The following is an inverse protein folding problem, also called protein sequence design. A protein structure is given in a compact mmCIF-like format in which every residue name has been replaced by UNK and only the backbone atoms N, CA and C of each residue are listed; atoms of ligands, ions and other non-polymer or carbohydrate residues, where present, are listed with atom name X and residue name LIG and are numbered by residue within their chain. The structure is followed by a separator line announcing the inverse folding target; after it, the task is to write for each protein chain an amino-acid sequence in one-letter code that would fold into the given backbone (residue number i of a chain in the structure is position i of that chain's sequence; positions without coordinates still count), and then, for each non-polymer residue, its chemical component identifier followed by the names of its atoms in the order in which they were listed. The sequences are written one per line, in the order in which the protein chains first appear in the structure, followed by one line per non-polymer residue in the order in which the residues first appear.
data_IF_997850344861
#
_entry.id   IF_997850344861
#
_cell.length_a   1.000
_cell.length_b   1.000
_cell.length_c   1.000
_cell.angle_alpha   90.00
_cell.angle_beta   90.00
_cell.angle_gamma   90.00
#
_symmetry.space_group_name_H-M   'P 1'
#
loop_
_entity.id
_entity.type
_entity.pdbx_description
1 polymer ?
#
# COMPACT_ATOMS: atom_id res chain seq x y z
N UNK A 1 31.72 -67.27 15.59
CA UNK A 1 32.51 -66.45 14.47
C UNK A 1 31.95 -65.23 14.11
N UNK A 2 32.27 -64.16 14.60
CA UNK A 2 32.19 -62.31 14.39
C UNK A 2 30.99 -62.18 12.90
N UNK A 3 30.02 -61.70 13.38
CA UNK A 3 30.01 -60.16 12.17
C UNK A 3 29.40 -59.19 13.25
N UNK A 4 29.69 -57.52 12.98
CA UNK A 4 29.63 -56.57 14.06
C UNK A 4 28.73 -55.98 12.84
N UNK A 5 27.85 -54.59 13.87
CA UNK A 5 27.98 -53.59 13.16
C UNK A 5 26.48 -52.99 12.63
N UNK A 6 25.73 -52.46 12.76
CA UNK A 6 25.86 -50.86 12.45
C UNK A 6 24.26 -50.54 12.47
N UNK A 7 23.90 -49.33 13.10
CA UNK A 7 22.96 -48.19 13.04
C UNK A 7 22.52 -47.60 11.53
N UNK A 8 20.78 -48.06 11.56
CA UNK A 8 19.62 -46.88 10.84
C UNK A 8 19.16 -45.86 11.48
N UNK A 9 19.53 -45.18 11.91
CA UNK A 9 18.67 -43.89 11.94
C UNK A 9 17.81 -43.67 10.45
N UNK A 10 16.31 -43.84 11.66
CA UNK A 10 15.04 -43.32 10.40
C UNK A 10 14.67 -42.09 10.07
N UNK A 11 15.32 -40.87 9.41
CA UNK A 11 14.62 -39.76 9.21
C UNK A 11 13.47 -39.44 8.46
N UNK A 12 12.35 -39.13 9.39
CA UNK A 12 10.82 -38.89 8.14
C UNK A 12 10.88 -37.89 7.23
N UNK A 13 11.53 -38.13 5.95
CA UNK A 13 11.27 -37.85 5.08
C UNK A 13 9.46 -36.51 4.49
N UNK A 14 9.35 -35.76 5.22
CA UNK A 14 8.16 -35.00 4.33
C UNK A 14 8.12 -34.74 3.30
N UNK A 15 7.90 -35.31 2.44
CA UNK A 15 7.24 -34.74 0.88
C UNK A 15 5.83 -34.44 0.61
N UNK A 16 5.45 -33.27 0.59
CA UNK A 16 3.80 -32.50 0.07
C UNK A 16 4.48 -32.01 -1.07
N UNK A 17 4.43 -33.16 -2.34
CA UNK A 17 4.69 -32.64 -3.50
C UNK A 17 3.15 -31.45 -3.60
N UNK A 18 3.01 -30.61 -3.98
CA UNK A 18 2.10 -29.17 -4.42
C UNK A 18 1.54 -29.79 -5.88
N UNK A 19 0.45 -30.53 -6.10
CA UNK A 19 0.22 -30.54 -7.82
C UNK A 19 -0.73 -29.24 -7.72
N UNK A 20 0.09 -28.19 -8.76
CA UNK A 20 -0.59 -27.09 -9.65
C UNK A 20 -1.74 -27.06 -10.84
N UNK A 21 -2.67 -27.01 -10.34
CA UNK A 21 -3.71 -27.50 -11.32
C UNK A 21 -4.07 -25.75 -11.74
N UNK A 22 -3.78 -25.51 -13.03
CA UNK A 22 -3.71 -24.26 -13.54
C UNK A 22 -5.41 -24.39 -13.72
N UNK A 23 -6.03 -23.76 -13.12
CA UNK A 23 -7.77 -23.31 -14.08
C UNK A 23 -7.37 -21.87 -14.19
N UNK A 24 -8.40 -21.31 -15.25
CA UNK A 24 -8.49 -20.15 -15.22
C UNK A 24 -9.67 -19.96 -14.44
N UNK A 25 -9.08 -18.31 -13.27
CA UNK A 25 -10.01 -18.33 -12.63
C UNK A 25 -9.71 -18.36 -11.26
N UNK A 26 -8.28 -18.82 -10.74
CA UNK A 26 -8.10 -18.71 -9.82
C UNK A 26 -7.92 -17.19 -9.66
N UNK A 27 -8.95 -16.92 -8.44
CA UNK A 27 -8.81 -15.27 -7.53
C UNK A 27 -7.47 -15.14 -6.76
N UNK A 28 -6.64 -13.97 -6.81
CA UNK A 28 -5.67 -14.21 -5.97
C UNK A 28 -5.61 -14.14 -4.60
N UNK A 29 -4.95 -15.32 -4.09
CA UNK A 29 -4.43 -15.51 -2.92
C UNK A 29 -5.09 -14.40 -1.75
N UNK A 30 -6.33 -14.87 -0.82
CA UNK A 30 -6.89 -13.86 -0.24
C UNK A 30 -5.73 -13.84 1.01
N UNK A 31 -5.29 -12.61 1.12
CA UNK A 31 -4.64 -12.30 2.35
C UNK A 31 -5.59 -12.30 3.75
N UNK A 32 -5.66 -13.87 4.22
CA UNK A 32 -6.72 -13.50 5.38
C UNK A 32 -5.96 -13.39 6.68
N UNK A 33 -6.47 -12.13 7.01
CA UNK A 33 -6.55 -11.92 8.19
C UNK A 33 -7.35 -12.56 9.43
N UNK A 34 -7.28 -13.45 10.23
CA UNK A 34 -8.36 -14.24 10.80
C UNK A 34 -9.19 -12.99 11.74
N UNK A 35 -10.15 -12.66 11.25
CA UNK A 35 -10.99 -11.44 11.79
C UNK A 35 -10.41 -9.89 11.68
N UNK A 36 -9.80 -9.78 10.29
CA UNK A 36 -9.71 -8.52 9.27
C UNK A 36 -10.75 -8.49 8.74
N UNK A 37 -10.86 -7.11 8.58
CA UNK A 37 -11.60 -6.64 6.72
C UNK A 37 -10.92 -7.02 5.39
N UNK A 38 -11.41 -7.42 4.49
CA UNK A 38 -11.05 -7.86 3.22
C UNK A 38 -11.57 -6.82 2.31
N UNK A 39 -10.41 -5.88 1.81
CA UNK A 39 -11.39 -5.19 0.38
C UNK A 39 -10.98 -6.14 -1.18
N UNK A 40 -11.54 -5.69 -2.09
CA UNK A 40 -10.62 -5.64 -3.51
C UNK A 40 -9.99 -4.36 -3.72
N UNK A 41 -8.58 -4.52 -4.01
CA UNK A 41 -7.99 -3.23 -4.35
C UNK A 41 -7.61 -3.31 -6.17
N UNK A 42 -7.84 -1.99 -6.47
CA UNK A 42 -7.99 -1.70 -8.35
C UNK A 42 -7.49 -0.22 -8.11
N UNK A 43 -6.10 -0.23 -8.91
CA UNK A 43 -5.28 1.11 -8.48
C UNK A 43 -4.17 1.06 -9.59
N UNK A 44 -3.50 2.04 -9.53
CA UNK A 44 -2.68 2.44 -10.55
C UNK A 44 -1.31 3.00 -9.75
N UNK A 45 -0.04 2.36 -9.76
CA UNK A 45 1.26 3.14 -9.82
C UNK A 45 1.96 3.78 -10.22
N UNK A 46 2.66 5.03 -10.52
CA UNK A 46 3.58 5.86 -10.69
C UNK A 46 4.36 5.73 -10.45
N UNK A 47 5.85 5.60 -10.82
CA UNK A 47 6.96 5.20 -10.55
C UNK A 47 8.17 5.93 -10.66
N UNK A 48 9.36 6.79 -10.70
CA UNK A 48 10.28 7.29 -10.99
C UNK A 48 11.18 7.14 -10.09
N UNK A 49 12.61 6.86 -10.77
CA UNK A 49 12.82 6.87 -11.53
C UNK A 49 12.62 4.69 -12.59
N UNK A 50 12.14 5.22 -13.93
CA UNK A 50 11.55 3.56 -14.47
C UNK A 50 12.09 2.42 -13.63
N UNK A 51 11.27 1.22 -13.16
CA UNK A 51 12.16 -0.09 -13.15
C UNK A 51 13.15 -0.50 -14.19
N UNK A 52 14.34 -0.89 -13.92
CA UNK A 52 14.86 -1.68 -14.89
C UNK A 52 14.95 -3.05 -14.67
N UNK A 53 15.77 -3.76 -15.51
CA UNK A 53 16.29 -5.45 -14.98
C UNK A 53 17.58 -5.33 -14.12
N UNK A 54 17.89 -3.57 -13.81
CA UNK A 54 19.32 -3.57 -12.97
C UNK A 54 18.12 -3.12 -12.03
N UNK A 55 18.47 -3.44 -10.96
CA UNK A 55 18.42 -2.52 -9.11
C UNK A 55 18.38 -1.67 -8.91
N UNK A 56 17.86 -0.57 -8.63
CA UNK A 56 17.96 0.98 -8.42
C UNK A 56 17.06 1.25 -7.61
N UNK A 57 17.42 2.78 -6.58
CA UNK A 57 16.51 3.32 -6.14
C UNK A 57 14.93 4.08 -6.54
N UNK A 58 14.10 4.16 -6.43
CA UNK A 58 12.72 5.01 -6.54
C UNK A 58 12.09 5.04 -5.47
N UNK A 59 11.05 6.45 -6.17
CA UNK A 59 9.85 6.72 -5.68
C UNK A 59 8.96 6.49 -6.36
N UNK A 60 7.52 6.45 -5.93
CA UNK A 60 6.63 5.87 -6.34
C UNK A 60 5.49 6.42 -5.51
N UNK A 61 4.25 7.04 -6.14
CA UNK A 61 2.56 7.27 -5.62
C UNK A 61 1.63 6.20 -6.15
N UNK A 62 0.90 5.51 -5.65
CA UNK A 62 -0.22 5.25 -6.25
C UNK A 62 -1.39 5.64 -5.90
N UNK A 63 -2.92 5.39 -6.57
CA UNK A 63 -3.67 5.72 -6.22
C UNK A 63 -4.90 4.29 -6.58
N UNK A 64 -5.89 4.14 -5.41
CA UNK A 64 -7.13 2.52 -5.96
C UNK A 64 -8.11 3.00 -5.55
N UNK A 65 -8.91 1.90 -6.16
CA UNK A 65 -10.40 1.90 -5.12
C UNK A 65 -10.58 0.96 -4.05
N UNK A 66 -11.16 0.70 -3.20
CA UNK A 66 -11.16 -0.16 -2.28
C UNK A 66 -12.74 -0.46 -2.51
N UNK A 67 -13.00 -1.69 -2.86
CA UNK A 67 -14.45 -2.11 -3.72
C UNK A 67 -14.43 -3.75 -2.66
N UNK A 68 -15.92 -4.07 -2.36
CA UNK A 68 -16.41 -5.03 -1.95
C UNK A 68 -16.10 -5.39 -0.55
N UNK A 69 -15.23 -4.61 -0.38
CA UNK A 69 -15.07 -4.71 1.35
C UNK A 69 -16.13 -5.50 2.45
N UNK A 70 -15.00 -6.81 3.25
CA UNK A 70 -16.28 -7.21 3.94
C UNK A 70 -15.09 -6.97 5.54
N UNK A 71 -15.90 -6.85 6.63
CA UNK A 71 -15.84 -7.10 7.87
C UNK A 71 -16.61 -8.25 8.94
N UNK A 72 -16.08 -8.93 9.89
CA UNK A 72 -16.52 -9.29 10.64
C UNK A 72 -16.98 -8.18 11.85
N UNK A 73 -16.61 -7.06 11.51
CA UNK A 73 -16.60 -5.55 12.88
C UNK A 73 -17.84 -5.15 12.66
N UNK A 74 -18.98 -4.49 13.08
CA UNK A 74 -20.14 -4.01 12.90
C UNK A 74 -19.79 -2.08 12.13
N UNK A 75 -20.24 -1.99 11.58
CA UNK A 75 -20.21 -0.70 11.06
C UNK A 75 -18.70 -0.08 10.38
N UNK A 76 -18.25 -1.61 10.00
CA UNK A 76 -16.67 -1.33 8.98
C UNK A 76 -17.09 -0.59 7.28
N UNK A 77 -15.99 0.16 7.07
CA UNK A 77 -16.69 0.33 5.67
C UNK A 77 -16.23 -0.84 5.03
N UNK A 78 -17.42 -0.15 3.49
CA UNK A 78 -17.75 -1.74 2.31
C UNK A 78 -17.41 -1.11 1.18
N UNK A 79 -16.68 0.34 1.09
CA UNK A 79 -15.91 0.50 -0.16
C UNK A 79 -14.76 2.09 0.43
N UNK A 80 -14.06 2.37 -0.22
CA UNK A 80 -13.43 3.65 -0.10
C UNK A 80 -12.15 3.94 -1.29
N UNK A 81 -10.89 4.76 -1.47
CA UNK A 81 -10.26 5.09 -1.66
C UNK A 81 -8.69 4.74 -0.79
N UNK A 82 -7.56 4.51 -2.10
CA UNK A 82 -6.27 4.09 -1.07
C UNK A 82 -5.21 5.02 -1.94
N UNK A 83 -4.72 5.61 -1.41
CA UNK A 83 -3.46 6.76 -1.86
C UNK A 83 -2.39 6.54 -1.15
N UNK A 84 -1.33 6.99 -1.96
CA UNK A 84 0.16 6.96 -0.80
C UNK A 84 1.03 7.74 -2.23
N UNK A 85 1.91 8.83 -1.42
CA UNK A 85 2.37 9.78 -2.41
C UNK A 85 2.07 10.84 -3.13
N UNK A 86 0.76 10.78 -2.85
CA UNK A 86 -0.50 12.16 -3.75
C UNK A 86 -0.13 13.38 -3.40
N UNK A 87 -0.85 14.38 -3.88
CA UNK A 87 -1.50 15.59 -3.27
C UNK A 87 -3.01 15.57 -2.97
N UNK A 88 -3.43 15.77 -1.84
CA UNK A 88 -4.44 15.68 -0.97
C UNK A 88 -4.90 17.60 -0.96
N UNK A 89 -6.14 17.51 -1.24
CA UNK A 89 -6.70 19.09 -0.96
C UNK A 89 -7.22 19.04 0.15
N UNK A 90 -6.70 20.05 1.07
CA UNK A 90 -7.10 20.13 2.15
C UNK A 90 -7.70 21.60 2.75
N UNK A 91 -8.82 21.37 3.43
CA UNK A 91 -9.27 23.33 3.76
C UNK A 91 -8.58 23.71 5.44
N UNK A 92 -7.73 24.69 5.19
CA UNK A 92 -6.81 25.22 5.86
C UNK A 92 -7.59 26.54 6.28
N UNK A 93 -7.04 26.95 7.54
CA UNK A 93 -7.08 28.59 7.82
C UNK A 93 -5.88 29.10 7.15
N UNK A 94 -5.79 30.28 6.05
CA UNK A 94 -5.05 30.89 5.51
C UNK A 94 -4.64 32.49 6.38
N UNK A 95 -3.92 32.76 6.41
CA UNK A 95 -3.66 34.13 6.88
C UNK A 95 -3.30 35.13 6.23
N UNK A 96 -3.43 35.91 5.75
CA UNK A 96 -3.06 37.13 4.85
C UNK A 96 -1.81 37.95 5.50
N UNK A 97 -1.20 37.85 5.17
CA UNK A 97 0.62 38.30 5.00
C UNK A 97 0.26 39.71 5.49
N UNK A 98 -0.13 40.83 4.66
CA UNK A 98 -0.51 42.53 4.88
C UNK A 98 -1.60 42.76 6.17
N UNK A 99 -2.34 42.10 6.47
CA UNK A 99 -3.49 42.07 7.30
C UNK A 99 -3.56 41.18 8.97
N UNK A 100 -2.65 40.14 8.55
CA UNK A 100 -3.08 39.33 9.60
C UNK A 100 -4.31 38.20 9.69
N UNK A 101 -5.16 39.02 8.86
CA UNK A 101 -6.63 38.64 9.48
C UNK A 101 -6.33 36.98 8.37
N UNK A 102 -7.39 36.52 8.91
CA UNK A 102 -7.79 34.74 8.38
C UNK A 102 -9.33 34.65 7.74
N UNK A 103 -8.32 33.87 6.74
CA UNK A 103 -10.18 32.80 6.43
C UNK A 103 -9.91 31.68 6.21
N UNK A 104 -11.30 30.69 5.46
CA UNK A 104 -10.36 29.50 5.05
C UNK A 104 -10.56 29.41 3.88
N UNK A 105 -9.64 28.13 3.16
CA UNK A 105 -9.28 27.95 1.98
C UNK A 105 -9.05 26.61 1.66
N UNK A 106 -8.67 26.22 0.45
CA UNK A 106 -8.52 24.89 0.06
C UNK A 106 -7.02 24.95 -0.73
N UNK A 107 -5.91 24.08 0.15
CA UNK A 107 -4.30 24.19 -0.79
C UNK A 107 -4.11 22.66 -0.60
N UNK A 108 -3.52 22.70 -1.32
CA UNK A 108 -2.80 21.01 -1.66
C UNK A 108 -1.99 20.59 -0.82
N UNK A 109 -1.41 19.84 -0.09
CA UNK A 109 -0.47 19.06 1.11
C UNK A 109 -0.21 17.87 0.14
N UNK A 110 0.73 17.30 0.15
CA UNK A 110 1.98 16.39 0.03
C UNK A 110 1.86 15.05 1.17
N UNK A 111 1.22 14.29 0.63
CA UNK A 111 1.57 12.88 1.12
C UNK A 111 3.47 12.33 1.05
N UNK A 112 3.66 11.86 2.24
CA UNK A 112 4.53 11.24 2.18
C UNK A 112 5.06 10.39 1.18
N UNK A 113 6.36 10.69 0.25
CA UNK A 113 7.02 9.92 -0.79
C UNK A 113 7.14 8.59 -0.27
N UNK A 114 6.55 7.35 -0.76
CA UNK A 114 7.10 6.14 -0.74
C UNK A 114 8.16 5.83 -1.57
N UNK A 115 9.15 5.10 -1.30
CA UNK A 115 10.85 4.70 -1.42
C UNK A 115 10.64 3.31 -1.86
N UNK A 116 11.31 2.61 -2.54
CA UNK A 116 11.46 1.25 -2.95
C UNK A 116 13.19 1.09 -3.82
N UNK A 117 13.63 -0.13 -3.59
CA UNK A 117 15.01 -0.51 -4.10
C UNK A 117 14.77 -1.77 -5.11
N UNK A 118 15.01 -1.80 -5.88
CA UNK A 118 15.22 -3.25 -6.76
C UNK A 118 14.94 -2.54 -7.85
N UNK A 119 14.52 -4.30 -8.90
CA UNK A 119 14.24 -3.75 -10.30
C UNK A 119 12.82 -4.49 -10.72
N UNK A 120 12.57 -5.11 -12.03
CA UNK A 120 11.54 -5.47 -12.49
C UNK A 120 11.42 -7.23 -12.11
N UNK A 121 12.41 -7.52 -11.41
CA UNK A 121 12.57 -9.12 -11.01
C UNK A 121 12.09 -9.26 -9.67
N UNK A 122 12.65 -8.21 -8.64
CA UNK A 122 12.48 -8.47 -7.33
C UNK A 122 12.46 -6.86 -6.40
N UNK A 123 11.78 -6.50 -6.27
CA UNK A 123 11.93 -5.18 -5.10
C UNK A 123 11.53 -5.20 -3.52
N UNK A 124 12.01 -4.26 -2.82
CA UNK A 124 11.22 -3.88 -1.51
C UNK A 124 11.24 -2.34 -1.87
N UNK A 125 9.74 -1.76 -0.92
CA UNK A 125 9.21 -0.43 -1.02
C UNK A 125 9.02 -0.36 0.48
N UNK A 126 8.66 0.60 1.08
CA UNK A 126 7.99 1.14 1.91
C UNK A 126 7.62 2.09 2.17
N UNK A 127 6.24 2.79 2.92
CA UNK A 127 5.56 4.04 2.64
C UNK A 127 4.39 4.15 3.88
N UNK A 128 3.91 5.09 4.02
CA UNK A 128 2.34 5.56 4.42
C UNK A 128 1.63 5.43 3.01
N UNK A 129 0.09 4.75 3.46
CA UNK A 129 -0.78 4.97 2.66
C UNK A 129 -2.36 5.20 3.58
N UNK A 130 -3.06 6.25 3.00
CA UNK A 130 -4.27 6.62 3.27
C UNK A 130 -5.40 5.97 2.69
N UNK A 131 -6.07 5.57 3.38
CA UNK A 131 -7.49 4.89 2.83
C UNK A 131 -8.43 5.73 3.56
N UNK A 132 -9.53 6.17 2.24
CA UNK A 132 -10.65 7.34 2.91
C UNK A 132 -11.64 6.80 2.60
N UNK A 133 -12.37 6.71 3.60
CA UNK A 133 -13.82 5.86 3.77
C UNK A 133 -14.64 6.10 2.56
N UNK A 134 -15.89 5.14 3.00
CA UNK A 134 -17.31 5.47 2.41
C UNK A 134 -17.82 6.18 2.98
N UNK A 135 -17.58 6.23 4.36
CA UNK A 135 -18.22 6.91 5.09
C UNK A 135 -17.65 8.39 5.89
N UNK A 136 -16.66 8.66 5.39
CA UNK A 136 -15.62 9.85 5.83
C UNK A 136 -14.71 9.57 6.77
N UNK A 137 -14.50 8.42 7.06
CA UNK A 137 -13.55 8.16 8.04
C UNK A 137 -11.92 7.57 7.38
N UNK A 138 -10.90 7.49 7.86
CA UNK A 138 -9.32 7.36 7.40
C UNK A 138 -9.03 6.16 8.58
N UNK A 139 -8.65 5.67 7.63
CA UNK A 139 -6.78 4.58 8.47
C UNK A 139 -5.85 5.07 7.71
N UNK A 140 -5.01 5.18 8.45
CA UNK A 140 -3.35 5.23 7.82
C UNK A 140 -2.75 3.92 8.24
N UNK A 141 -1.81 3.35 7.31
CA UNK A 141 -1.33 2.08 7.01
C UNK A 141 0.15 2.64 6.67
N UNK A 142 1.06 2.48 8.10
CA UNK A 142 2.55 2.42 7.79
C UNK A 142 3.10 0.60 7.35
N UNK A 143 3.18 0.56 5.86
CA UNK A 143 4.38 -0.65 5.37
C UNK A 143 4.88 -0.90 4.73
N UNK A 144 5.37 -1.60 4.81
CA UNK A 144 6.68 -2.37 3.97
C UNK A 144 5.97 -3.24 2.47
N UNK A 145 6.38 -3.81 1.81
CA UNK A 145 6.20 -4.96 0.58
C UNK A 145 7.29 -5.24 0.01
N UNK A 146 7.39 -6.82 -0.61
CA UNK A 146 8.35 -7.37 -0.69
C UNK A 146 7.85 -7.77 -2.07
N UNK A 147 8.23 -6.94 -3.59
CA UNK A 147 7.95 -8.01 -4.61
C UNK A 147 8.71 -8.46 -5.25
N UNK A 148 8.08 -9.72 -5.47
CA UNK A 148 8.76 -10.77 -6.67
C UNK A 148 8.28 -10.91 -8.01
N UNK A 149 9.23 -10.40 -8.95
CA UNK A 149 7.83 -10.39 -10.45
C UNK A 149 6.71 -9.71 -10.54
N UNK A 150 5.53 -10.15 -10.80
CA UNK A 150 4.47 -9.41 -10.91
C UNK A 150 3.79 -9.28 -9.59
N UNK A 151 4.37 -10.20 -8.64
CA UNK A 151 3.36 -10.80 -6.93
C UNK A 151 4.44 -9.58 -5.87
N UNK A 152 3.20 -8.73 -5.55
CA UNK A 152 3.24 -7.49 -4.35
C UNK A 152 3.11 -8.52 -3.25
N UNK A 153 3.39 -8.86 -2.20
CA UNK A 153 3.72 -8.66 -0.63
C UNK A 153 3.75 -7.76 0.40
N UNK A 154 2.51 -7.03 0.37
CA UNK A 154 2.18 -5.79 1.38
C UNK A 154 1.87 -6.73 3.41
N UNK A 155 2.99 -6.24 3.93
CA UNK A 155 2.79 -6.21 5.37
C UNK A 155 2.60 -4.76 5.96
N UNK A 156 2.04 -4.21 6.95
CA UNK A 156 1.89 -2.78 7.37
C UNK A 156 1.16 -2.64 8.95
N UNK A 157 0.90 -1.81 9.49
CA UNK A 157 0.15 -1.88 10.77
C UNK A 157 -0.28 -0.57 10.80
N UNK A 158 -1.41 -0.34 11.16
CA UNK A 158 -2.56 1.14 11.46
C UNK A 158 -1.21 1.60 11.41
N UNK A 159 -1.08 2.83 12.11
CA UNK A 159 -0.75 4.45 12.63
C UNK A 159 -1.47 4.75 13.16
N UNK A 160 -1.63 5.75 13.92
CA UNK A 160 -2.39 7.13 14.49
C UNK A 160 -2.89 7.80 13.48
N UNK A 161 -1.86 8.39 12.96
CA UNK A 161 -1.79 9.52 11.85
C UNK A 161 -0.95 9.41 11.00
N UNK A 162 -0.65 10.05 9.85
CA UNK A 162 0.07 10.89 8.70
C UNK A 162 0.41 12.25 9.34
N UNK A 163 1.56 12.69 8.32
CA UNK A 163 1.66 14.27 8.48
C UNK A 163 2.21 14.31 6.35
N UNK A 164 0.94 15.43 6.26
CA UNK A 164 1.30 15.73 4.66
C UNK A 164 2.26 16.95 5.30
N UNK A 165 2.77 17.42 3.97
CA UNK A 165 3.60 18.94 3.86
C UNK A 165 3.21 19.71 3.01
N UNK A 166 3.02 20.92 3.26
CA UNK A 166 2.21 21.84 2.41
C UNK A 166 2.80 22.31 0.60
N UNK A 167 2.14 22.30 -0.21
CA UNK A 167 2.27 22.40 -1.70
C UNK A 167 2.65 24.19 -1.64
N UNK A 168 3.87 24.69 -1.27
CA UNK A 168 3.84 25.88 -1.46
C UNK A 168 3.20 26.89 -2.61
N UNK A 169 3.11 26.28 -3.45
CA UNK A 169 2.81 26.71 -4.63
C UNK A 169 1.22 26.44 -5.09
N UNK A 170 0.64 25.92 -4.31
CA UNK A 170 -1.06 25.88 -4.25
C UNK A 170 -1.86 27.36 -3.24
N UNK A 171 -0.83 28.02 -2.23
CA UNK A 171 -1.15 28.58 -1.59
C UNK A 171 -1.65 30.42 -2.52
N UNK A 172 -2.90 30.54 -2.42
CA UNK A 172 -3.05 32.04 -3.19
C UNK A 172 -2.21 33.11 -2.65
N UNK A 173 -1.87 33.94 -3.26
CA UNK A 173 -0.77 35.18 -3.28
C UNK A 173 -0.99 35.75 -2.51
N UNK A 174 -0.28 36.24 -1.32
CA UNK A 174 -0.51 37.25 -0.17
C UNK A 174 -1.32 36.83 1.00
N UNK A 175 -1.00 35.19 1.45
CA UNK A 175 -1.96 34.47 2.24
C UNK A 175 -0.62 33.15 2.74
N UNK A 176 -0.40 32.96 3.74
CA UNK A 176 0.19 32.05 4.32
C UNK A 176 -0.81 30.86 4.56
N UNK A 177 -0.27 29.66 5.08
CA UNK A 177 -0.99 27.98 5.40
C UNK A 177 -0.14 27.19 6.22
N UNK A 178 -0.69 26.64 6.79
CA UNK A 178 -0.22 25.82 7.77
C UNK A 178 0.91 25.14 6.99
N UNK A 179 2.20 24.95 7.64
CA UNK A 179 3.31 24.35 6.81
C UNK A 179 3.36 22.51 6.38
N UNK A 180 2.49 21.92 7.75
CA UNK A 180 1.96 20.49 7.54
C UNK A 180 0.22 20.53 8.19
N UNK A 181 0.02 19.37 7.39
CA UNK A 181 -1.21 18.90 7.99
C UNK A 181 -1.17 17.71 8.17
N UNK A 182 -2.11 17.01 9.36
CA UNK A 182 -2.29 15.51 9.64
C UNK A 182 -3.45 14.72 9.41
N UNK A 183 -3.64 13.81 9.14
CA UNK A 183 -4.75 12.98 8.84
C UNK A 183 -4.64 11.59 9.83
N UNK A 184 -5.37 11.82 10.71
CA UNK A 184 -5.74 10.80 11.57
C UNK A 184 -6.39 9.20 11.69
N UNK A 185 -5.93 8.20 11.83
CA UNK A 185 -6.83 7.27 11.54
C UNK A 185 -7.97 7.68 13.12
N UNK A 186 -8.77 7.69 12.33
CA UNK A 186 -10.72 7.56 12.90
C UNK A 186 -11.53 6.73 12.49
N UNK A 187 -10.90 5.41 11.92
CA UNK A 187 -12.20 4.36 11.64
C UNK A 187 -12.12 3.55 12.84
N UNK A 188 -13.33 3.50 13.64
CA UNK A 188 -12.99 2.49 15.00
C UNK A 188 -12.91 0.91 14.55
N UNK A 189 -13.19 0.37 13.31
CA UNK A 189 -13.68 -0.84 13.00
C UNK A 189 -11.87 -1.02 12.36
N UNK A 190 -11.13 -0.82 12.54
CA UNK A 190 -9.60 -0.28 12.00
C UNK A 190 -8.76 0.33 13.22
N UNK A 191 -8.81 0.14 13.99
CA UNK A 191 -8.07 0.56 15.48
C UNK A 191 -6.38 0.45 15.29
N UNK A 192 -5.70 1.76 15.74
CA UNK A 192 -4.15 1.69 15.69
C UNK A 192 -3.47 0.44 16.38
N UNK A 193 -2.58 -0.19 15.58
CA UNK A 193 -1.62 -1.01 15.88
C UNK A 193 -2.39 -2.60 15.55
N UNK A 194 -3.51 -2.13 14.41
CA UNK A 194 -4.05 -3.20 13.54
C UNK A 194 -2.80 -3.80 12.48
N UNK A 195 -2.77 -4.60 12.16
CA UNK A 195 -2.02 -5.45 11.10
C UNK A 195 -2.76 -5.49 9.84
N UNK A 196 -1.74 -5.20 8.77
CA UNK A 196 -2.40 -4.97 7.42
C UNK A 196 -1.62 -6.16 6.51
N UNK A 197 -1.97 -6.79 5.65
CA UNK A 197 -1.36 -7.70 4.58
C UNK A 197 -2.03 -7.47 3.48
N UNK A 198 -1.69 -7.36 2.52
CA UNK A 198 -2.35 -7.08 0.86
C UNK A 198 -1.28 -8.23 0.04
N UNK A 199 -1.86 -9.15 -0.73
CA UNK A 199 -1.25 -9.48 -1.84
C UNK A 199 -1.77 -8.87 -3.08
N UNK A 200 -0.98 -8.52 -3.91
CA UNK A 200 -1.20 -7.46 -5.02
C UNK A 200 -0.24 -8.49 -5.86
N UNK A 201 -1.08 -7.89 -7.05
CA UNK A 201 -0.23 -8.35 -8.91
C UNK A 201 -0.49 -6.87 -9.49
N UNK A 202 0.74 -6.51 -9.86
CA UNK A 202 1.21 -5.44 -10.51
C UNK A 202 1.63 -5.78 -12.40
N UNK A 203 1.31 -5.10 -13.08
CA UNK A 203 1.28 -5.09 -14.12
C UNK A 203 1.09 -4.01 -15.27
N UNK A 204 2.48 -3.83 -15.82
CA UNK A 204 3.03 -2.52 -17.13
C UNK A 204 0.96 -1.95 -17.17
N UNK A 205 1.31 -0.67 -16.57
CA UNK A 205 0.16 -0.16 -17.80
C UNK A 205 0.25 -0.13 -19.40
N UNK A 206 0.99 -0.32 -20.24
CA UNK A 206 1.03 -0.21 -21.28
C UNK A 206 2.01 -1.61 -21.46
N UNK A 207 1.68 -2.09 -22.91
CA UNK A 207 2.44 -3.42 -23.26
C UNK A 207 4.23 -3.34 -23.92
N UNK A 208 4.08 -2.24 -24.35
CA UNK A 208 5.96 -1.67 -24.36
C UNK A 208 6.40 -1.72 -23.38
N UNK A 209 6.04 -1.80 -21.95
CA UNK A 209 7.02 -1.31 -20.77
C UNK A 209 7.49 -3.17 -20.56
N UNK A 210 8.43 -3.81 -20.88
CA UNK A 210 9.03 -5.14 -21.09
C UNK A 210 10.08 -5.06 -19.89
N UNK A 211 10.20 -3.95 -19.37
CA UNK A 211 11.60 -3.92 -18.14
C UNK A 211 13.05 -4.10 -18.56
N UNK A 212 13.40 -4.63 -19.92
CA UNK A 212 14.37 -4.96 -20.67
C UNK A 212 14.45 -3.51 -21.56
N UNK A 213 14.16 -3.65 -22.34
CA UNK A 213 14.38 -2.14 -23.60
C UNK A 213 13.25 -0.81 -23.10
N UNK A 214 12.19 -1.03 -22.27
CA UNK A 214 11.59 -0.29 -21.66
C UNK A 214 11.30 -0.02 -20.18
N UNK A 215 11.91 0.82 -19.30
CA UNK A 215 11.41 0.64 -18.15
C UNK A 215 10.15 0.58 -17.62
N UNK A 216 9.48 0.15 -16.53
CA UNK A 216 8.40 0.40 -15.94
C UNK A 216 8.05 1.66 -15.54
N UNK A 217 7.49 2.20 -15.70
CA UNK A 217 7.14 3.73 -15.21
C UNK A 217 5.93 3.88 -14.21
N UNK A 218 4.90 2.91 -14.38
CA UNK A 218 3.51 2.82 -14.15
C UNK A 218 2.91 1.44 -14.41
N UNK A 219 2.50 0.93 -13.25
CA UNK A 219 1.39 -0.17 -13.34
C UNK A 219 0.14 -0.01 -12.63
N UNK A 220 -0.52 -1.43 -13.26
CA UNK A 220 -1.85 -1.13 -12.84
C UNK A 220 -1.41 -2.35 -11.40
N UNK A 221 -2.35 -1.83 -10.24
CA UNK A 221 -2.44 -2.72 -8.71
C UNK A 221 -3.73 -3.56 -9.19
N UNK A 222 -3.79 -4.59 -8.64
CA UNK A 222 -4.82 -5.43 -8.51
C UNK A 222 -4.33 -6.66 -7.26
N UNK A 223 -5.71 -6.89 -6.56
CA UNK A 223 -5.43 -7.58 -5.13
C UNK A 223 -6.19 -7.15 -4.32
N UNK A 224 -6.12 -8.31 -3.45
CA UNK A 224 -7.24 -8.39 -1.90
C UNK A 224 -5.83 -7.27 -0.70
N UNK A 225 -6.42 -6.53 0.14
CA UNK A 225 -6.02 -5.86 1.19
C UNK A 225 -7.14 -6.38 2.58
N UNK A 226 -6.17 -7.00 3.66
CA UNK A 226 -6.91 -7.31 4.48
C UNK A 226 -6.73 -6.50 5.71
N UNK A 227 -7.11 -5.78 6.72
CA UNK A 227 -6.98 -5.05 7.68
C UNK A 227 -7.39 -5.40 8.86
N UNK A 228 -6.85 -5.84 9.96
CA UNK A 228 -7.25 -6.38 10.87
C UNK A 228 -6.18 -6.92 12.13
N UNK A 229 -6.65 -7.98 12.80
CA UNK A 229 -6.00 -8.53 13.74
C UNK A 229 -5.42 -9.90 13.42
N UNK A 230 -4.22 -10.14 13.35
CA UNK A 230 -3.23 -11.09 13.11
C UNK A 230 -3.90 -12.03 14.66
N UNK A 231 -4.37 -12.91 14.30
CA UNK A 231 -4.90 -14.18 15.55
C UNK A 231 -3.13 -14.61 15.51
#
# INVERSE_FOLDING_TARGET
MSVHRSAIVLAAGLSAAVLWVAHPGGSPAQAQNPGGGECQLQGVANISPPLSTTSGSFAYNFTGALSSCQSNVAGAPTTGTVSAGVQLPETVTLTNISTGGTTTGTVLYQEPIPQGSGSCGNSTTAGEALSAWGDGKNTVVDYDTTGALAAVQLQGTVVASMTLTLVASSVPAGFTAPATFTISTDEPAFPVGQQSLAALTFSPTTQDQDCVTKGVSSANISGAIGIGSAM
#
